data_IF_301056280531
#
_entry.id   IF_301056280531
#
_cell.length_a   1.000
_cell.length_b   1.000
_cell.length_c   1.000
_cell.angle_alpha   90.00
_cell.angle_beta   90.00
_cell.angle_gamma   90.00
#
_symmetry.space_group_name_H-M   'P 1'
#
loop_
_entity.id
_entity.type
_entity.pdbx_description
1 polymer ?
#
# COMPACT_ATOMS: atom_id res chain seq x y z
N UNK A 1 14.17 6.89 -30.11
CA UNK A 1 13.67 7.83 -29.21
C UNK A 1 13.58 8.07 -27.64
N UNK A 2 14.57 8.60 -26.76
CA UNK A 2 14.61 9.04 -25.35
C UNK A 2 12.86 8.90 -25.16
N UNK A 3 12.45 8.39 -24.06
CA UNK A 3 11.02 8.43 -23.50
C UNK A 3 11.84 9.84 -22.50
N UNK A 4 10.40 10.90 -22.82
CA UNK A 4 10.65 12.41 -21.88
C UNK A 4 9.96 11.96 -20.43
N UNK A 5 9.10 11.30 -20.94
CA UNK A 5 7.86 10.87 -20.02
C UNK A 5 7.61 9.29 -18.90
N UNK A 6 7.87 9.17 -18.12
CA UNK A 6 7.62 7.97 -17.59
C UNK A 6 6.15 7.41 -17.21
N UNK A 7 5.32 8.56 -17.08
CA UNK A 7 3.68 8.25 -17.00
C UNK A 7 3.35 7.36 -18.50
N UNK A 8 3.61 7.85 -19.66
CA UNK A 8 3.20 6.66 -20.68
C UNK A 8 3.79 5.18 -20.27
N UNK A 9 4.64 4.88 -19.88
CA UNK A 9 5.58 3.15 -19.98
C UNK A 9 4.61 2.79 -19.10
N UNK A 10 4.73 1.51 -18.65
CA UNK A 10 4.13 0.49 -17.80
C UNK A 10 5.55 -0.39 -17.51
N UNK A 11 5.35 -0.86 -16.27
CA UNK A 11 6.76 -1.68 -15.96
C UNK A 11 6.48 -2.67 -16.11
N UNK A 12 7.83 -3.23 -16.19
CA UNK A 12 8.19 -4.66 -16.36
C UNK A 12 7.81 -5.38 -15.35
N UNK A 13 8.51 -5.27 -14.33
CA UNK A 13 8.32 -5.50 -12.51
C UNK A 13 7.71 -4.73 -11.93
N UNK A 14 6.84 -5.06 -10.70
CA UNK A 14 6.17 -4.01 -9.89
C UNK A 14 6.11 -4.77 -8.67
N UNK A 15 6.13 -4.26 -7.59
CA UNK A 15 6.40 -4.48 -6.24
C UNK A 15 4.95 -3.92 -5.18
N UNK A 16 3.61 -4.17 -4.85
CA UNK A 16 2.83 -3.37 -4.64
C UNK A 16 3.03 -3.45 -2.98
N UNK A 17 3.24 -2.23 -2.52
CA UNK A 17 3.05 -1.49 -1.19
C UNK A 17 2.08 -1.42 -0.79
N UNK A 18 1.13 -0.80 -1.25
CA UNK A 18 -0.22 -0.12 -1.06
C UNK A 18 -0.71 1.08 0.07
N UNK A 19 0.62 1.73 0.31
CA UNK A 19 0.51 2.98 1.02
C UNK A 19 1.22 4.05 0.36
N UNK A 20 1.24 5.68 -0.02
CA UNK A 20 1.83 6.32 -0.18
C UNK A 20 2.77 7.06 0.44
N UNK A 21 3.35 6.50 1.64
CA UNK A 21 4.12 7.04 2.53
C UNK A 21 5.16 6.01 2.97
N UNK A 22 6.46 5.59 2.42
CA UNK A 22 6.96 5.12 3.30
C UNK A 22 7.36 4.81 5.00
N UNK A 23 6.68 5.99 5.75
CA UNK A 23 7.14 5.90 6.90
C UNK A 23 6.31 4.76 8.06
N UNK A 24 5.38 4.11 7.46
CA UNK A 24 4.40 2.72 8.00
C UNK A 24 5.16 1.31 7.58
N UNK A 25 6.18 1.35 6.78
CA UNK A 25 6.36 0.23 5.85
C UNK A 25 7.49 0.44 5.83
N UNK A 26 8.57 1.27 6.46
CA UNK A 26 10.44 1.30 5.87
C UNK A 26 10.55 -0.21 5.28
N UNK A 27 10.45 -1.29 6.45
CA UNK A 27 11.23 -2.78 6.07
C UNK A 27 10.25 -3.15 4.94
N UNK A 28 9.61 -3.09 4.06
CA UNK A 28 8.46 -3.59 3.15
C UNK A 28 9.30 -2.61 1.84
N UNK A 29 9.33 -1.81 1.84
CA UNK A 29 10.10 -0.91 0.62
C UNK A 29 11.40 -0.96 0.65
N UNK A 30 12.45 -1.21 1.86
CA UNK A 30 13.68 -1.66 1.76
C UNK A 30 14.01 -2.90 0.86
N UNK A 31 13.18 -3.94 1.58
CA UNK A 31 12.47 -5.53 0.62
C UNK A 31 12.42 -5.18 -0.93
N UNK A 32 11.49 -4.13 -0.89
CA UNK A 32 10.97 -4.06 -2.35
C UNK A 32 12.11 -3.44 -3.09
N UNK A 33 12.71 -2.89 -2.96
CA UNK A 33 13.67 -1.95 -3.77
C UNK A 33 15.03 -3.05 -3.59
N UNK A 34 15.13 -3.91 -2.78
CA UNK A 34 16.23 -4.91 -3.17
C UNK A 34 15.90 -6.02 -4.40
N UNK A 35 14.54 -6.46 -4.08
CA UNK A 35 14.36 -7.13 -5.20
C UNK A 35 14.17 -6.76 -6.63
N UNK A 36 13.75 -5.78 -6.83
CA UNK A 36 13.93 -4.73 -8.00
C UNK A 36 15.32 -4.28 -8.43
N UNK A 37 15.85 -3.97 -7.73
CA UNK A 37 17.63 -4.15 -8.20
C UNK A 37 17.80 -4.97 -8.64
N UNK A 38 17.82 -6.52 -7.94
CA UNK A 38 18.01 -7.66 -8.42
C UNK A 38 17.70 -7.84 -9.93
N UNK A 39 16.06 -7.87 -10.12
CA UNK A 39 15.40 -8.29 -11.25
C UNK A 39 15.89 -6.90 -12.32
N UNK A 40 16.15 -5.81 -12.15
CA UNK A 40 16.85 -4.96 -13.49
C UNK A 40 18.68 -4.93 -12.96
N UNK A 41 19.04 -5.90 -12.36
CA UNK A 41 20.91 -6.22 -12.56
C UNK A 41 20.83 -7.81 -13.33
N UNK A 42 19.13 -8.24 -13.65
CA UNK A 42 19.47 -9.61 -14.07
C UNK A 42 19.29 -9.03 -15.54
N UNK A 43 18.72 -8.38 -15.81
CA UNK A 43 18.23 -7.53 -17.09
C UNK A 43 20.01 -7.34 -17.90
N UNK A 44 20.21 -8.29 -19.59
CA UNK A 44 21.03 -8.59 -20.41
C UNK A 44 21.95 -7.37 -20.24
N UNK A 45 20.87 -6.23 -20.43
CA UNK A 45 21.71 -4.51 -21.16
C UNK A 45 22.02 -3.37 -19.95
N UNK A 46 22.20 -3.92 -18.94
CA UNK A 46 21.98 -3.48 -17.89
C UNK A 46 23.37 -2.27 -17.20
N UNK A 47 23.88 -1.64 -18.33
CA UNK A 47 24.88 -1.22 -18.02
C UNK A 47 25.18 0.16 -16.66
N UNK A 48 23.63 0.84 -16.59
CA UNK A 48 23.11 1.57 -15.59
C UNK A 48 22.06 1.55 -14.77
N UNK A 49 22.19 1.12 -13.68
CA UNK A 49 20.73 1.54 -12.88
C UNK A 49 20.50 2.36 -11.96
N UNK A 50 19.49 3.04 -12.54
CA UNK A 50 19.34 4.63 -11.56
C UNK A 50 17.82 4.09 -10.64
N UNK A 51 18.28 4.57 -9.75
CA UNK A 51 17.24 3.67 -8.33
C UNK A 51 16.45 5.61 -7.73
N UNK A 52 15.31 5.74 -8.59
CA UNK A 52 14.88 7.59 -8.39
C UNK A 52 13.99 7.07 -7.11
N UNK A 53 14.53 7.65 -5.93
CA UNK A 53 14.01 7.39 -4.35
C UNK A 53 12.46 8.23 -4.41
N UNK A 54 11.40 8.55 -2.93
CA UNK A 54 11.23 9.16 -2.64
C UNK A 54 11.23 10.20 -1.84
N UNK A 55 10.61 11.23 -1.77
CA UNK A 55 10.75 12.75 -1.13
C UNK A 55 10.82 12.26 0.12
N UNK A 56 10.63 11.84 1.16
CA UNK A 56 10.61 11.75 2.62
C UNK A 56 12.37 12.39 2.92
N UNK A 57 12.09 13.03 3.42
CA UNK A 57 13.83 13.78 3.92
C UNK A 57 13.61 14.25 5.22
N UNK A 58 12.60 14.76 6.06
CA UNK A 58 12.56 15.93 7.23
C UNK A 58 12.28 14.78 8.27
N UNK A 59 12.97 15.20 9.52
CA UNK A 59 12.91 14.22 10.34
C UNK A 59 13.92 13.02 10.46
N UNK A 60 14.00 12.80 11.95
CA UNK A 60 15.03 11.62 12.12
C UNK A 60 14.65 10.14 11.35
N UNK A 61 13.08 9.94 11.31
CA UNK A 61 12.88 8.78 10.51
C UNK A 61 13.65 8.47 9.47
N UNK A 62 12.96 10.16 8.62
CA UNK A 62 13.33 10.09 7.56
C UNK A 62 14.37 9.87 7.25
N UNK A 63 15.44 10.42 7.80
CA UNK A 63 16.85 10.37 7.86
C UNK A 63 17.38 8.85 8.12
N UNK A 64 16.86 8.42 9.34
CA UNK A 64 17.12 7.14 9.33
C UNK A 64 16.74 6.13 8.19
N UNK A 65 15.82 6.03 7.50
CA UNK A 65 15.15 5.64 6.39
C UNK A 65 15.98 5.74 5.48
N UNK A 66 16.70 6.82 4.54
CA UNK A 66 17.41 6.99 3.83
C UNK A 66 19.14 6.43 3.76
N UNK A 67 19.21 6.87 5.09
CA UNK A 67 20.75 6.19 5.57
C UNK A 67 20.71 4.33 5.17
N UNK A 68 19.56 3.66 5.51
CA UNK A 68 19.49 1.96 5.56
C UNK A 68 18.95 2.08 4.27
N UNK A 69 17.97 2.67 3.58
CA UNK A 69 18.28 2.90 1.97
C UNK A 69 19.28 2.24 1.23
N UNK A 70 20.01 3.26 1.33
CA UNK A 70 21.61 4.23 0.64
C UNK A 70 22.13 2.83 1.10
N UNK A 71 22.09 2.27 2.39
CA UNK A 71 23.41 1.15 2.76
C UNK A 71 22.89 -0.23 2.33
N UNK A 72 21.29 -0.67 2.22
CA UNK A 72 20.89 -1.81 1.56
C UNK A 72 21.27 -1.58 -0.19
N UNK A 73 20.69 -0.92 -0.73
CA UNK A 73 21.16 -0.63 -2.46
C UNK A 73 22.38 -0.79 -2.66
N UNK A 74 23.53 -0.26 -1.53
CA UNK A 74 25.03 -0.09 -2.07
C UNK A 74 25.33 0.23 -3.21
N UNK A 75 25.07 1.73 -3.60
CA UNK A 75 24.93 2.51 -4.89
C UNK A 75 26.44 2.65 -4.85
N UNK A 76 27.13 3.05 -6.25
CA UNK A 76 28.54 3.44 -6.95
C UNK A 76 28.65 5.10 -6.34
N UNK A 77 27.29 5.58 -6.46
CA UNK A 77 27.43 6.99 -6.83
C UNK A 77 25.48 7.35 -5.81
N UNK A 78 25.79 8.27 -5.04
CA UNK A 78 24.53 9.04 -4.49
C UNK A 78 24.55 10.08 -5.25
N UNK A 79 23.50 10.48 -5.65
CA UNK A 79 22.76 11.83 -6.18
C UNK A 79 22.22 12.95 -5.45
N UNK A 80 22.66 13.53 -4.31
CA UNK A 80 22.12 14.82 -4.04
C UNK A 80 21.47 15.43 -4.37
N UNK A 81 19.97 15.99 -5.46
CA UNK A 81 19.67 17.15 -5.82
C UNK A 81 18.87 17.90 -4.75
N UNK A 82 19.26 19.19 -4.24
CA UNK A 82 18.83 19.62 -3.33
C UNK A 82 18.36 21.59 -3.66
N UNK A 83 17.43 22.20 -3.02
CA UNK A 83 17.31 23.81 -2.96
C UNK A 83 17.95 24.12 -2.14
N UNK A 84 18.27 23.70 -0.92
CA UNK A 84 19.00 24.64 0.02
C UNK A 84 19.68 23.22 1.10
N UNK A 85 19.90 23.66 2.27
CA UNK A 85 20.43 22.41 3.41
C UNK A 85 19.60 21.69 3.77
N UNK A 86 18.55 21.17 3.24
CA UNK A 86 17.34 19.90 3.61
C UNK A 86 17.83 18.87 3.70
N UNK A 87 19.31 18.47 2.72
CA UNK A 87 19.85 16.86 2.88
C UNK A 87 21.18 17.01 3.74
N UNK A 88 21.93 18.03 4.21
CA UNK A 88 22.99 18.24 5.05
C UNK A 88 22.71 16.93 6.29
N UNK A 89 21.54 16.63 6.60
CA UNK A 89 21.54 15.31 7.75
C UNK A 89 21.48 14.20 6.91
N UNK A 90 21.51 13.99 6.11
CA UNK A 90 21.68 12.58 5.34
C UNK A 90 22.92 12.68 5.05
N UNK A 91 23.73 13.55 3.76
CA UNK A 91 24.65 13.94 3.70
C UNK A 91 26.03 13.43 4.67
N UNK A 92 26.03 13.92 5.77
CA UNK A 92 26.41 13.64 6.69
C UNK A 92 26.96 12.35 7.47
N UNK A 93 25.99 11.95 7.11
CA UNK A 93 25.56 10.00 7.68
C UNK A 93 26.05 8.86 6.75
N UNK A 94 26.24 9.40 5.14
CA UNK A 94 26.71 8.43 4.09
C UNK A 94 28.02 7.77 4.10
N UNK A 95 29.00 8.48 4.91
CA UNK A 95 30.69 8.20 4.84
C UNK A 95 31.33 8.61 3.75
N UNK A 96 32.15 7.93 3.64
CA UNK A 96 32.86 7.79 2.28
C UNK A 96 32.04 7.73 1.08
N UNK A 97 31.51 7.58 0.64
CA UNK A 97 30.83 6.96 -0.73
C UNK A 97 30.51 8.44 -1.56
N UNK A 98 30.75 8.44 -2.64
CA UNK A 98 30.97 9.18 -3.44
C UNK A 98 29.33 10.07 -3.86
N UNK A 99 29.11 11.02 -3.25
CA UNK A 99 28.17 12.05 -3.55
C UNK A 99 28.64 12.81 -4.43
N UNK A 100 27.32 13.05 -4.99
CA UNK A 100 27.50 14.45 -6.32
C UNK A 100 26.08 15.35 -5.90
N UNK A 101 26.58 16.40 -5.54
CA UNK A 101 25.52 17.30 -5.31
C UNK A 101 24.87 18.22 -6.52
N UNK A 102 24.05 18.28 -6.82
CA UNK A 102 23.41 18.86 -8.03
C UNK A 102 22.28 20.09 -7.19
N UNK A 103 22.03 21.60 -7.81
CA UNK A 103 21.23 22.25 -7.47
C UNK A 103 20.03 22.05 -8.37
N UNK A 104 18.91 22.02 -7.55
CA UNK A 104 17.51 21.66 -8.24
C UNK A 104 17.43 22.69 -9.36
N UNK A 105 16.84 22.62 -10.15
CA UNK A 105 16.26 23.76 -11.11
C UNK A 105 15.73 24.78 -10.75
N UNK A 106 15.91 25.49 -11.11
CA UNK A 106 15.20 27.14 -10.52
C UNK A 106 13.72 27.57 -11.13
N UNK A 107 13.51 26.69 -12.23
CA UNK A 107 12.29 26.95 -12.89
C UNK A 107 11.30 25.40 -12.20
N UNK A 108 11.90 24.71 -11.86
CA UNK A 108 10.96 23.52 -11.52
C UNK A 108 9.78 23.73 -9.99
N UNK A 109 8.79 24.00 -10.20
CA UNK A 109 7.95 24.44 -9.47
C UNK A 109 7.72 23.40 -8.54
N UNK A 110 8.38 23.18 -7.03
CA UNK A 110 8.12 22.18 -6.04
C UNK A 110 6.33 21.93 -6.20
N UNK A 111 6.12 20.47 -6.46
CA UNK A 111 4.66 19.78 -6.51
C UNK A 111 4.14 19.62 -5.30
N UNK A 112 2.87 20.85 -4.52
CA UNK A 112 2.62 20.61 -3.18
C UNK A 112 1.39 19.18 -3.09
N UNK A 113 0.87 18.77 -2.08
CA UNK A 113 0.41 17.30 -1.41
C UNK A 113 -0.68 17.10 -2.70
N UNK A 114 -1.61 18.29 -2.99
CA UNK A 114 -2.69 18.33 -3.50
C UNK A 114 -2.18 17.67 -4.87
N UNK A 115 -1.31 18.40 -5.98
CA UNK A 115 -0.58 18.33 -7.16
C UNK A 115 -0.39 16.75 -7.16
N UNK A 116 0.52 16.24 -6.04
CA UNK A 116 0.93 14.71 -6.14
C UNK A 116 -0.69 13.87 -6.46
N UNK A 117 -1.50 14.09 -5.68
CA UNK A 117 -2.69 13.26 -5.41
C UNK A 117 -3.53 13.49 -6.75
N UNK A 118 -3.85 14.37 -7.09
CA UNK A 118 -4.15 14.67 -8.57
C UNK A 118 -3.71 13.82 -9.58
N UNK A 119 -2.20 14.02 -9.58
CA UNK A 119 -1.04 12.58 -10.40
C UNK A 119 -0.99 11.23 -10.00
N UNK A 120 -1.10 10.85 -9.14
CA UNK A 120 -1.82 9.56 -8.73
C UNK A 120 -2.76 9.11 -9.22
N UNK A 121 -4.27 10.12 -8.79
CA UNK A 121 -5.22 9.26 -9.48
C UNK A 121 -5.17 9.27 -11.07
N UNK A 122 -4.56 10.29 -11.79
CA UNK A 122 -4.20 10.05 -12.97
C UNK A 122 -3.83 8.67 -13.49
N UNK A 123 -3.06 8.59 -12.74
CA UNK A 123 -1.96 6.82 -13.01
C UNK A 123 -2.86 5.88 -12.49
N UNK A 124 -4.08 5.95 -11.46
CA UNK A 124 -4.77 4.73 -11.06
C UNK A 124 -5.46 5.02 -12.63
N UNK A 125 -6.13 5.97 -12.77
CA UNK A 125 -7.10 6.17 -13.81
C UNK A 125 -6.34 4.90 -15.79
N UNK A 126 -4.78 5.50 -15.73
CA UNK A 126 -4.53 5.16 -16.70
C UNK A 126 -3.91 3.98 -16.49
N UNK A 127 -4.04 3.02 -15.23
CA UNK A 127 -3.78 1.66 -14.98
C UNK A 127 -4.81 0.83 -14.70
N UNK A 128 -6.15 1.37 -14.84
CA UNK A 128 -7.97 0.86 -14.68
C UNK A 128 -8.04 0.81 -15.88
N UNK A 129 -7.81 2.19 -16.69
CA UNK A 129 -8.12 1.90 -18.50
C UNK A 129 -8.77 0.40 -18.70
N UNK A 130 -10.05 0.34 -18.92
CA UNK A 130 -10.26 -1.34 -19.82
C UNK A 130 -10.77 -1.48 -18.55
N UNK A 131 -10.72 -1.57 -17.71
CA UNK A 131 -11.39 -2.62 -16.60
C UNK A 131 -12.80 -3.03 -16.50
N UNK A 132 -12.54 -4.12 -16.10
CA UNK A 132 -13.87 -4.79 -15.62
C UNK A 132 -14.16 -5.70 -14.52
N UNK A 133 -15.71 -6.00 -14.46
CA UNK A 133 -15.60 -6.30 -13.08
C UNK A 133 -16.02 -8.05 -13.15
N UNK A 134 -14.92 -8.49 -12.00
CA UNK A 134 -14.31 -10.16 -12.10
C UNK A 134 -14.44 -10.32 -10.55
N UNK A 135 -15.24 -11.34 -10.53
CA UNK A 135 -15.46 -12.09 -9.13
C UNK A 135 -14.32 -13.31 -8.67
N UNK A 136 -14.01 -13.50 -7.60
CA UNK A 136 -12.35 -13.86 -7.10
C UNK A 136 -13.74 -14.72 -6.15
N UNK A 137 -13.13 -15.95 -6.41
CA UNK A 137 -13.56 -16.93 -5.11
C UNK A 137 -12.71 -16.71 -3.92
N UNK A 138 -12.56 -16.87 -2.84
CA UNK A 138 -11.93 -16.50 -1.95
C UNK A 138 -10.72 -17.69 -1.35
N UNK A 139 -11.45 -19.14 -1.45
CA UNK A 139 -11.01 -20.59 -1.13
C UNK A 139 -9.83 -20.92 -1.61
N UNK A 140 -9.08 -20.58 -3.21
CA UNK A 140 -8.29 -20.51 -3.83
C UNK A 140 -7.35 -19.33 -4.02
N UNK A 141 -7.10 -18.26 -3.65
CA UNK A 141 -6.87 -16.69 -3.56
C UNK A 141 -6.54 -16.60 -2.30
N UNK A 142 -4.91 -16.06 -1.93
CA UNK A 142 -4.46 -15.89 -0.66
C UNK A 142 -4.73 -14.24 -1.36
N UNK A 143 -5.78 -13.59 -0.33
CA UNK A 143 -5.91 -12.44 0.31
C UNK A 143 -4.92 -11.90 1.15
N UNK A 144 -4.29 -10.94 1.27
CA UNK A 144 -3.18 -10.07 2.59
C UNK A 144 -3.55 -8.63 2.32
N UNK A 145 -2.76 -8.27 3.16
CA UNK A 145 -2.60 -6.36 3.34
C UNK A 145 -3.63 -6.08 4.24
N UNK A 146 -4.46 -4.76 4.05
CA UNK A 146 -5.09 -4.12 4.85
C UNK A 146 -6.24 -4.49 5.07
N UNK A 147 -6.66 -5.96 4.53
CA UNK A 147 -7.55 -7.12 5.25
C UNK A 147 -6.89 -8.53 4.74
N UNK A 148 -7.19 -9.35 5.65
CA UNK A 148 -6.95 -10.68 5.56
C UNK A 148 -8.17 -11.43 5.35
N UNK A 149 -8.12 -12.28 4.22
CA UNK A 149 -9.41 -12.52 3.98
C UNK A 149 -9.39 -14.34 3.92
N UNK A 150 -8.66 -14.78 4.08
CA UNK A 150 -8.14 -16.28 4.04
C UNK A 150 -8.57 -17.57 5.13
N UNK A 151 -9.81 -17.20 5.84
CA UNK A 151 -10.72 -17.73 6.36
C UNK A 151 -10.44 -18.44 8.14
N UNK A 152 -10.19 -17.74 8.78
CA UNK A 152 -9.45 -17.81 10.21
C UNK A 152 -10.62 -17.06 11.00
N UNK A 153 -10.50 -17.33 12.13
CA UNK A 153 -11.04 -16.70 13.23
C UNK A 153 -12.83 -16.88 13.57
N UNK A 154 -13.15 -18.51 13.32
CA UNK A 154 -14.57 -18.15 13.07
C UNK A 154 -15.44 -18.55 14.69
N UNK A 155 -14.51 -19.56 15.33
CA UNK A 155 -14.36 -19.25 17.54
C UNK A 155 -14.59 -18.13 17.72
N UNK A 156 -13.47 -17.33 16.99
CA UNK A 156 -13.37 -15.94 17.99
C UNK A 156 -14.13 -15.05 17.21
N UNK A 157 -14.64 -15.02 16.40
CA UNK A 157 -16.02 -14.30 15.71
C UNK A 157 -17.10 -14.60 16.46
N UNK A 158 -17.37 -15.63 16.49
CA UNK A 158 -18.43 -15.91 17.63
C UNK A 158 -18.65 -15.47 18.92
N UNK A 159 -17.34 -15.50 19.74
CA UNK A 159 -17.16 -14.58 21.01
C UNK A 159 -17.18 -13.29 20.99
N UNK A 160 -17.03 -12.91 19.91
CA UNK A 160 -17.08 -11.19 19.80
C UNK A 160 -18.31 -11.05 19.06
N UNK A 161 -19.16 -11.68 18.89
CA UNK A 161 -20.48 -12.07 18.51
C UNK A 161 -21.56 -11.47 19.75
N UNK A 162 -21.13 -12.47 20.20
CA UNK A 162 -21.76 -12.90 21.93
C UNK A 162 -21.68 -11.15 22.84
N UNK A 163 -20.44 -10.96 22.61
CA UNK A 163 -19.75 -10.21 23.36
C UNK A 163 -20.36 -8.50 22.90
N UNK A 164 -20.10 -8.44 21.60
CA UNK A 164 -20.60 -6.97 20.73
C UNK A 164 -22.38 -7.33 20.41
N UNK A 165 -23.19 -7.92 20.51
CA UNK A 165 -24.41 -7.90 20.54
C UNK A 165 -24.80 -7.81 19.09
N UNK A 166 -24.19 -7.91 18.25
CA UNK A 166 -24.21 -7.76 16.59
C UNK A 166 -23.28 -8.53 16.05
N UNK A 167 -23.91 -8.65 14.98
CA UNK A 167 -23.23 -9.59 13.74
C UNK A 167 -22.06 -9.40 12.85
N UNK A 168 -21.00 -9.83 13.24
CA UNK A 168 -19.87 -10.05 12.79
C UNK A 168 -19.35 -10.79 11.67
N UNK A 169 -19.46 -10.05 10.55
CA UNK A 169 -19.03 -10.25 9.24
C UNK A 169 -17.97 -11.23 9.07
N UNK A 170 -16.33 -9.89 9.59
CA UNK A 170 -15.47 -10.88 9.05
C UNK A 170 -14.68 -10.53 10.92
N UNK A 171 -13.85 -11.18 10.93
CA UNK A 171 -12.79 -11.23 12.09
C UNK A 171 -11.58 -11.61 11.71
N UNK A 172 -10.49 -10.57 12.09
CA UNK A 172 -8.75 -10.71 11.90
C UNK A 172 -8.57 -10.31 13.04
N UNK A 173 -7.38 -11.06 13.92
CA UNK A 173 -6.71 -11.30 14.49
C UNK A 173 -5.27 -10.81 13.89
N UNK A 174 -4.40 -9.70 14.51
CA UNK A 174 -3.44 -9.46 13.92
C UNK A 174 -2.29 -9.05 15.65
N UNK A 175 -1.01 -8.88 15.26
CA UNK A 175 -0.10 -9.03 16.36
C UNK A 175 -0.65 -7.95 17.50
N UNK A 176 -0.72 -6.74 17.38
CA UNK A 176 -1.37 -5.72 18.49
C UNK A 176 -3.05 -5.01 18.50
N UNK A 177 -3.35 -5.50 17.19
CA UNK A 177 -5.01 -4.99 17.31
C UNK A 177 -5.87 -6.47 16.56
N UNK A 178 -7.41 -5.98 16.99
CA UNK A 178 -8.44 -7.23 15.96
C UNK A 178 -9.29 -6.30 15.24
N UNK A 179 -9.23 -6.47 14.15
CA UNK A 179 -9.68 -6.12 13.11
C UNK A 179 -11.43 -6.63 13.28
N UNK A 180 -12.29 -6.20 13.25
CA UNK A 180 -13.90 -6.55 12.87
C UNK A 180 -14.81 -5.62 12.05
N UNK A 181 -15.28 -6.30 10.82
CA UNK A 181 -16.07 -5.99 10.35
C UNK A 181 -17.67 -6.56 10.76
N UNK A 182 -18.54 -5.08 10.89
CA UNK A 182 -19.90 -5.24 10.98
C UNK A 182 -21.07 -4.88 10.23
N UNK A 183 -22.08 -5.27 10.23
CA UNK A 183 -23.58 -4.82 9.04
C UNK A 183 -23.48 -3.49 9.53
N UNK A 184 -23.21 -2.64 10.43
CA UNK A 184 -23.45 -1.38 10.96
C UNK A 184 -22.79 -1.13 12.44
N UNK A 185 -21.91 0.16 11.96
CA UNK A 185 -21.14 0.37 13.01
C UNK A 185 -21.90 1.31 14.21
N UNK A 186 -22.99 1.80 13.59
CA UNK A 186 -23.59 2.83 14.62
C UNK A 186 -24.10 2.39 15.54
N UNK A 187 -24.58 0.84 15.33
CA UNK A 187 -25.72 0.05 16.29
C UNK A 187 -24.74 -0.41 17.59
N UNK A 188 -23.44 -0.22 17.68
CA UNK A 188 -22.84 -1.11 18.89
C UNK A 188 -22.49 -0.08 20.11
N UNK A 189 -22.91 -0.59 21.05
CA UNK A 189 -22.84 -0.28 22.46
C UNK A 189 -21.06 -0.18 22.40
N UNK A 190 -20.38 1.25 22.61
CA UNK A 190 -19.34 1.27 22.98
C UNK A 190 -18.53 0.92 24.25
N UNK A 191 -19.55 0.16 25.42
CA UNK A 191 -19.33 -0.19 26.48
C UNK A 191 -18.97 -2.02 26.17
N UNK A 192 -19.76 -2.35 24.84
CA UNK A 192 -19.11 -3.74 24.82
C UNK A 192 -17.90 -3.71 24.12
N UNK A 193 -17.66 -2.71 22.87
CA UNK A 193 -16.45 -2.99 22.41
C UNK A 193 -15.48 -2.71 23.58
N UNK A 194 -15.26 -1.93 24.27
CA UNK A 194 -14.58 -1.66 25.42
C UNK A 194 -14.55 -3.16 26.26
N UNK A 195 -15.63 -3.73 26.42
CA UNK A 195 -15.89 -5.03 27.01
C UNK A 195 -15.04 -6.16 26.12
N UNK A 196 -15.48 -5.84 24.73
CA UNK A 196 -14.37 -7.28 23.57
C UNK A 196 -12.65 -6.90 23.94
N UNK A 197 -12.52 -5.53 23.98
CA UNK A 197 -11.21 -5.18 24.04
C UNK A 197 -10.83 -5.95 25.12
N UNK A 198 -11.10 -5.50 25.94
CA UNK A 198 -10.47 -5.88 27.72
C UNK A 198 -10.62 -7.86 27.26
N UNK A 199 -11.13 -8.48 26.97
CA UNK A 199 -11.52 -9.72 26.85
C UNK A 199 -10.46 -10.31 26.20
N UNK A 200 -10.07 -9.36 24.76
CA UNK A 200 -9.39 -10.13 23.71
C UNK A 200 -8.05 -9.43 23.94
N UNK A 201 -7.95 -8.69 25.47
CA UNK A 201 -6.53 -8.02 25.60
C UNK A 201 -5.96 -7.29 24.40
N UNK A 202 -6.45 -6.66 23.23
CA UNK A 202 -5.70 -6.20 22.35
C UNK A 202 -6.84 -5.03 21.91
N UNK A 203 -6.53 -4.10 20.88
CA UNK A 203 -7.53 -3.00 20.40
C UNK A 203 -7.94 -3.42 19.64
N UNK A 204 -9.48 -3.17 19.26
CA UNK A 204 -10.30 -3.67 18.16
C UNK A 204 -10.30 -2.61 17.39
N UNK A 205 -10.61 -3.07 15.67
CA UNK A 205 -10.15 -1.74 15.03
C UNK A 205 -11.46 -2.32 14.70
N UNK A 206 -12.41 -1.10 14.10
CA UNK A 206 -13.97 -1.25 13.93
C UNK A 206 -14.36 -0.68 12.17
N UNK A 207 -14.87 -2.11 11.36
CA UNK A 207 -14.90 -1.30 10.25
C UNK A 207 -16.50 -1.97 9.97
N UNK A 208 -17.47 -0.93 8.86
CA UNK A 208 -18.39 -1.55 8.58
C UNK A 208 -18.75 -2.08 7.32
N UNK A 209 -19.10 -2.69 6.96
CA UNK A 209 -19.61 -3.35 5.66
C UNK A 209 -19.61 -1.99 4.96
N UNK A 210 -19.39 -2.07 3.56
CA UNK A 210 -19.14 -0.70 2.44
C UNK A 210 -17.94 -0.35 2.64
N UNK A 211 -17.09 -0.09 3.41
CA UNK A 211 -15.49 0.90 3.86
C UNK A 211 -14.84 -0.31 3.32
N UNK A 212 -14.91 -1.56 2.81
CA UNK A 212 -13.95 -2.32 1.64
C UNK A 212 -13.79 -1.27 0.62
N UNK A 213 -14.98 -0.73 -0.23
CA UNK A 213 -15.30 -0.51 -1.17
C UNK A 213 -14.61 0.64 -1.83
N UNK A 214 -13.53 0.51 -3.04
CA UNK A 214 -12.77 1.48 -3.29
C UNK A 214 -11.47 1.39 -2.99
N UNK A 215 -11.12 0.19 -2.27
CA UNK A 215 -9.47 0.37 -1.48
C UNK A 215 -8.81 -0.60 -2.91
N UNK A 216 -7.81 -0.13 -3.11
CA UNK A 216 -6.83 -0.40 -4.06
C UNK A 216 -6.42 -1.92 -4.08
N UNK A 217 -5.74 -2.54 -4.55
CA UNK A 217 -5.06 -4.01 -4.64
C UNK A 217 -4.50 -3.83 -5.91
N UNK A 218 -3.00 -4.70 -5.39
CA UNK A 218 -2.48 -6.01 -6.51
C UNK A 218 -3.28 -7.07 -6.71
N UNK A 219 -3.00 -7.54 -8.16
CA UNK A 219 -3.82 -8.96 -8.52
C UNK A 219 -2.00 -9.64 -8.51
N UNK A 220 -1.81 -10.61 -8.17
CA UNK A 220 -0.51 -11.28 -8.54
C UNK A 220 -0.92 -12.70 -9.34
N UNK A 221 0.06 -13.06 -10.07
CA UNK A 221 0.02 -14.95 -10.32
C UNK A 221 0.54 -15.75 -9.63
N UNK A 222 0.14 -17.24 -9.76
CA UNK A 222 1.06 -18.21 -8.91
C UNK A 222 2.64 -18.17 -8.90
N UNK A 223 3.58 -17.16 -9.26
CA UNK A 223 5.00 -17.16 -9.39
C UNK A 223 5.11 -15.58 -8.42
N UNK A 224 3.54 -15.14 -7.83
CA UNK A 224 4.22 -14.07 -7.08
C UNK A 224 4.21 -12.85 -8.07
N UNK A 225 3.96 -12.72 -9.11
CA UNK A 225 4.37 -11.42 -10.05
C UNK A 225 3.22 -10.83 -10.37
N UNK A 226 3.30 -9.68 -9.76
CA UNK A 226 1.80 -8.19 -10.16
C UNK A 226 1.80 -8.58 -11.37
N UNK A 227 0.33 -8.98 -11.81
CA UNK A 227 0.41 -8.52 -13.15
C UNK A 227 -1.15 -7.40 -13.04
N UNK A 228 -1.00 -6.51 -12.29
CA UNK A 228 -1.86 -5.11 -11.99
C UNK A 228 -2.51 -4.97 -10.80
N UNK A 229 -3.60 -3.53 -11.03
CA UNK A 229 -4.18 -3.31 -9.81
C UNK A 229 -5.36 -3.70 -10.32
N UNK A 230 -6.29 -3.54 -9.22
CA UNK A 230 -7.79 -3.52 -9.00
C UNK A 230 -8.64 -3.00 -7.92
N UNK A 231 -9.29 -2.69 -8.14
CA UNK A 231 -10.34 -1.62 -7.26
C UNK A 231 -11.57 -2.66 -6.52
N UNK A 232 -11.53 -2.49 -5.05
CA UNK A 232 -12.44 -3.70 -4.34
C UNK A 232 -13.83 -2.79 -4.92
N UNK A 233 -14.84 -3.65 -5.39
CA UNK A 233 -16.06 -3.14 -6.18
C UNK A 233 -16.91 -3.43 -4.43
N UNK A 234 -17.00 -4.82 -4.38
CA UNK A 234 -17.49 -5.42 -2.95
C UNK A 234 -16.66 -6.82 -2.22
N UNK A 235 -16.94 -7.17 -0.90
CA UNK A 235 -17.08 -8.39 -0.79
C UNK A 235 -18.37 -8.78 -0.18
N UNK A 236 -18.20 -10.08 -0.64
CA UNK A 236 -19.02 -11.46 0.30
C UNK A 236 -18.39 -11.88 1.19
N UNK A 237 -18.64 -11.22 2.40
CA UNK A 237 -18.32 -12.83 3.68
C UNK A 237 -19.24 -13.77 3.80
N UNK A 238 -19.94 -13.76 3.50
CA UNK A 238 -20.71 -15.33 3.25
C UNK A 238 -20.47 -16.35 2.43
N UNK A 239 -20.37 -15.50 1.11
CA UNK A 239 -20.44 -16.76 0.05
C UNK A 239 -18.66 -16.83 -0.44
N UNK A 240 -17.67 -15.80 0.34
CA UNK A 240 -16.20 -15.98 0.79
C UNK A 240 -16.12 -15.40 -0.86
N UNK A 241 -16.31 -14.43 -0.92
CA UNK A 241 -16.31 -13.65 -2.75
C UNK A 241 -15.92 -12.12 -2.30
N UNK A 242 -14.93 -11.94 -3.35
CA UNK A 242 -14.46 -10.09 -3.89
C UNK A 242 -14.69 -10.36 -5.50
N UNK A 243 -15.01 -8.88 -5.86
CA UNK A 243 -15.92 -8.42 -6.84
C UNK A 243 -14.87 -7.22 -7.15
N UNK A 244 -14.08 -7.25 -8.18
CA UNK A 244 -12.82 -6.22 -8.50
C UNK A 244 -13.28 -5.98 -9.70
N UNK A 245 -12.87 -4.30 -9.71
CA UNK A 245 -12.87 -3.74 -11.25
C UNK A 245 -11.58 -3.71 -11.19
N UNK A 246 -11.04 -4.65 -12.24
CA UNK A 246 -9.57 -4.71 -12.96
C UNK A 246 -9.65 -5.14 -14.30
N UNK A 247 -8.53 -4.42 -15.14
CA UNK A 247 -8.03 -5.09 -16.32
C UNK A 247 -7.04 -6.64 -16.16
N UNK A 248 -7.28 -6.96 -15.33
CA UNK A 248 -6.00 -7.90 -15.33
C UNK A 248 -6.79 -9.61 -16.17
N UNK A 249 -6.86 -9.77 -17.01
CA UNK A 249 -7.43 -10.79 -17.24
C UNK A 249 -6.87 -12.33 -17.01
N UNK A 250 -5.56 -12.41 -16.78
CA UNK A 250 -4.60 -13.79 -15.92
C UNK A 250 -5.63 -14.51 -14.71
N UNK A 251 -4.84 -15.80 -14.26
CA UNK A 251 -5.18 -16.21 -13.49
C UNK A 251 -4.15 -15.76 -12.05
N UNK A 252 -5.23 -15.50 -11.38
CA UNK A 252 -5.08 -14.93 -10.41
C UNK A 252 -4.81 -15.77 -8.97
N UNK A 253 -3.59 -16.28 -8.00
CA UNK A 253 -3.48 -16.40 -7.00
C UNK A 253 -3.61 -15.74 -5.59
N UNK A 254 -2.81 -14.73 -5.90
CA UNK A 254 -2.97 -13.73 -4.85
C UNK A 254 -3.75 -12.25 -4.68
N UNK A 255 -4.01 -11.83 -4.19
CA UNK A 255 -4.64 -10.22 -3.94
C UNK A 255 -3.95 -9.25 -2.83
N UNK A 256 -2.94 -8.23 -2.95
CA UNK A 256 -2.36 -7.87 -1.84
C UNK A 256 -3.51 -6.50 -1.65
N UNK A 257 -4.19 -6.21 -0.49
CA UNK A 257 -5.45 -5.19 -0.64
C UNK A 257 -4.47 -3.98 0.13
N UNK A 258 -3.86 -2.72 -0.49
CA UNK A 258 -3.68 -1.59 -0.33
C UNK A 258 -4.49 -0.73 0.84
N UNK A 259 -3.83 0.25 1.41
CA UNK A 259 -4.58 0.97 2.63
C UNK A 259 -5.16 2.27 1.57
N UNK A 260 -5.04 2.21 0.07
CA UNK A 260 -5.49 3.70 -0.35
C UNK A 260 -6.68 2.85 -1.27
N UNK A 261 -7.56 4.27 -0.99
CA UNK A 261 -8.70 3.95 -1.13
C UNK A 261 -9.19 5.06 -2.56
N UNK A 262 -9.76 4.98 -3.63
CA UNK A 262 -10.21 5.98 -4.49
C UNK A 262 -11.87 5.48 -4.94
N UNK A 263 -12.33 6.41 -5.42
CA UNK A 263 -13.58 6.64 -5.72
C UNK A 263 -14.24 5.72 -7.64
N UNK A 264 -15.24 5.54 -7.81
CA UNK A 264 -15.74 5.28 -8.51
C UNK A 264 -14.98 5.74 -10.33
N UNK A 265 -14.68 7.15 -10.17
CA UNK A 265 -13.67 7.47 -11.56
C UNK A 265 -12.19 7.05 -10.77
N UNK A 266 -11.95 6.70 -10.14
CA UNK A 266 -10.39 6.47 -9.66
C UNK A 266 -9.44 7.54 -9.25
N UNK A 267 -10.42 8.85 -8.34
CA UNK A 267 -9.70 9.64 -7.86
C UNK A 267 -8.92 9.00 -6.33
N UNK A 268 -8.20 9.47 -6.00
CA UNK A 268 -7.58 9.03 -4.27
C UNK A 268 -8.58 9.87 -3.04
N UNK A 269 -9.19 9.18 -2.33
CA UNK A 269 -10.17 9.77 -1.92
C UNK A 269 -9.64 9.65 -0.10
N UNK A 270 -8.45 8.67 0.21
CA UNK A 270 -7.59 9.26 1.40
C UNK A 270 -7.20 7.41 1.57
N UNK A 271 -6.63 7.22 2.80
CA UNK A 271 -6.32 5.61 3.76
C UNK A 271 -7.12 5.48 4.35
N UNK A 272 -7.78 3.98 4.64
CA UNK A 272 -8.70 3.21 4.91
C UNK A 272 -8.89 3.81 6.72
N UNK A 273 -7.48 3.83 7.10
CA UNK A 273 -7.56 3.95 8.81
C UNK A 273 -7.70 5.67 8.99
N UNK A 274 -7.18 6.52 8.11
CA UNK A 274 -7.54 7.48 8.59
C UNK A 274 -9.24 8.42 8.22
N UNK A 275 -10.10 7.33 7.65
CA UNK A 275 -11.50 7.26 7.70
C UNK A 275 -12.17 7.32 9.32
N UNK A 276 -10.81 5.98 10.47
CA UNK A 276 -11.66 5.75 11.55
C UNK A 276 -10.68 6.60 12.20
N UNK A 277 -9.41 7.44 12.29
CA UNK A 277 -9.20 8.79 13.56
C UNK A 277 -9.52 9.63 13.59
N UNK A 278 -11.06 9.88 12.14
CA UNK A 278 -11.74 11.11 12.31
C UNK A 278 -13.19 11.11 12.71
N UNK A 279 -13.47 9.97 13.58
CA UNK A 279 -14.79 9.76 13.88
C UNK A 279 -14.95 9.12 15.41
#
# INVERSE_FOLDING_TARGET
KPFTDLFTLFPDYSIFIGVTSPSMVVDEVLDATLRLKVEASNLRDADLIIINTDGWIIGDLAVRYKIRLIEAVNPDFVVAIHAGNELDPIISLIGERQVLIVEAPRDVRRRDQRTRRILRGLAYKKHLKEAKIRLFHLDGIRVEGALNLNGGGKKFADKMREILGSEVLHCEERSNSILLIVQRRDLLDWKNVKAAEEEAGKRIILLQKGDERGLLASLEDPAGRMLGIGMIQDIDFKARSVRMITPVSGEVSRIKIGWIRLDSEGNERGLLLEALSMR
#
